data_IF_115889067876
#
_entry.id   IF_115889067876
#
_cell.length_a   1.000
_cell.length_b   1.000
_cell.length_c   1.000
_cell.angle_alpha   90.00
_cell.angle_beta   90.00
_cell.angle_gamma   90.00
#
_symmetry.space_group_name_H-M   'P 1'
#
loop_
_entity.id
_entity.type
_entity.pdbx_description
1 polymer ?
#
# COMPACT_ATOMS: atom_id res chain seq x y z
N UNK A 1 23.79 24.37 -6.49
CA UNK A 1 23.04 25.57 -7.19
C UNK A 1 23.87 25.42 -8.56
N UNK A 2 23.79 24.51 -9.59
CA UNK A 2 24.50 24.71 -11.14
C UNK A 2 24.28 26.02 -11.61
N UNK A 3 23.14 26.43 -11.76
CA UNK A 3 22.84 27.74 -12.35
C UNK A 3 23.15 28.76 -11.93
N UNK A 4 23.44 28.98 -10.57
CA UNK A 4 24.01 30.05 -10.04
C UNK A 4 25.49 30.24 -10.83
N UNK A 5 26.17 28.92 -10.78
CA UNK A 5 27.74 28.43 -11.26
C UNK A 5 27.31 28.62 -12.90
N UNK A 6 26.65 28.69 -13.67
CA UNK A 6 26.40 29.00 -14.84
C UNK A 6 26.27 30.35 -15.44
N UNK A 7 25.95 30.97 -14.23
CA UNK A 7 25.72 32.43 -14.40
C UNK A 7 26.80 33.48 -14.34
N UNK A 8 27.80 32.70 -13.27
CA UNK A 8 28.99 33.52 -13.03
C UNK A 8 30.35 32.84 -13.77
N UNK A 9 30.49 31.72 -14.83
CA UNK A 9 30.96 31.51 -15.86
C UNK A 9 30.35 32.44 -17.13
N UNK A 10 29.55 32.71 -17.40
CA UNK A 10 28.78 33.92 -18.12
C UNK A 10 29.79 34.81 -17.76
N UNK A 11 29.53 35.44 -16.50
CA UNK A 11 29.85 36.52 -16.28
C UNK A 11 31.60 36.81 -16.19
N UNK A 12 32.86 35.61 -16.11
CA UNK A 12 33.63 35.63 -16.10
C UNK A 12 34.52 35.54 -17.69
N UNK A 13 33.56 35.19 -18.37
CA UNK A 13 33.71 35.45 -20.38
C UNK A 13 34.20 36.60 -20.41
N UNK A 14 33.02 37.76 -19.92
CA UNK A 14 33.21 38.72 -20.31
C UNK A 14 34.15 39.77 -19.48
N UNK A 15 34.33 39.54 -18.34
CA UNK A 15 35.53 40.27 -17.84
C UNK A 15 36.58 39.92 -18.02
N UNK A 16 36.75 38.81 -18.88
CA UNK A 16 37.95 38.03 -19.64
C UNK A 16 38.93 37.34 -18.59
N UNK A 17 38.53 37.10 -17.52
CA UNK A 17 38.50 36.23 -16.18
C UNK A 17 39.27 34.90 -16.77
N UNK A 18 38.85 34.29 -17.87
CA UNK A 18 38.95 32.99 -18.03
C UNK A 18 40.39 32.59 -18.40
N UNK A 19 40.85 31.62 -17.84
CA UNK A 19 42.17 30.96 -17.85
C UNK A 19 41.77 30.05 -18.94
N UNK A 20 42.23 30.07 -19.95
CA UNK A 20 42.26 29.11 -21.15
C UNK A 20 42.36 27.74 -20.55
N UNK A 21 42.10 26.57 -20.28
CA UNK A 21 42.52 25.40 -20.49
C UNK A 21 42.87 24.90 -21.68
N UNK A 22 43.94 23.97 -21.73
CA UNK A 22 44.34 23.76 -23.24
C UNK A 22 43.35 23.35 -24.06
N UNK A 23 44.10 23.55 -25.49
CA UNK A 23 43.30 23.28 -26.83
C UNK A 23 42.95 21.52 -26.55
N UNK A 24 41.67 21.20 -26.95
CA UNK A 24 41.30 19.72 -26.61
C UNK A 24 39.75 19.46 -26.60
N UNK A 25 39.27 20.41 -25.95
CA UNK A 25 37.54 20.50 -26.16
C UNK A 25 36.59 20.10 -26.96
N UNK A 26 36.91 20.37 -28.01
CA UNK A 26 36.45 20.04 -29.24
C UNK A 26 34.85 20.32 -29.53
N UNK A 27 34.65 21.79 -28.84
CA UNK A 27 33.30 22.54 -28.79
C UNK A 27 33.93 23.86 -29.59
N UNK A 28 32.63 24.38 -30.47
CA UNK A 28 33.30 25.36 -31.57
C UNK A 28 32.26 26.57 -30.61
N UNK A 29 31.62 26.98 -29.48
CA UNK A 29 31.57 28.20 -29.05
C UNK A 29 32.59 29.03 -28.58
N UNK A 30 31.93 30.27 -29.51
CA UNK A 30 32.63 31.33 -28.54
C UNK A 30 33.23 31.49 -27.25
N UNK A 31 32.12 31.03 -26.40
CA UNK A 31 31.80 31.04 -24.75
C UNK A 31 31.64 29.62 -24.83
N UNK A 32 32.81 28.68 -23.94
CA UNK A 32 32.66 27.34 -24.18
C UNK A 32 32.50 27.73 -22.94
N UNK A 33 30.96 27.05 -21.85
CA UNK A 33 30.79 27.17 -20.45
C UNK A 33 31.75 26.08 -19.73
N UNK A 34 32.14 24.83 -20.76
CA UNK A 34 32.74 24.18 -19.73
C UNK A 34 34.60 24.27 -19.37
N UNK A 35 35.02 25.20 -20.42
CA UNK A 35 36.42 25.80 -20.68
C UNK A 35 36.23 26.57 -18.87
N UNK A 36 35.58 27.03 -18.22
CA UNK A 36 35.82 27.72 -17.00
C UNK A 36 35.84 27.03 -15.81
N UNK A 37 37.00 26.86 -15.03
CA UNK A 37 37.70 26.48 -13.99
C UNK A 37 36.20 26.07 -12.68
N UNK A 38 35.28 26.84 -12.64
CA UNK A 38 34.04 27.17 -11.87
C UNK A 38 32.81 25.90 -12.86
N UNK A 39 33.27 25.47 -13.50
CA UNK A 39 32.30 23.93 -14.03
C UNK A 39 32.67 23.00 -13.13
N UNK A 40 33.83 22.88 -12.40
CA UNK A 40 34.02 22.06 -11.86
C UNK A 40 32.80 21.24 -10.66
N UNK A 41 32.68 22.44 -10.57
CA UNK A 41 31.19 22.76 -9.30
C UNK A 41 29.96 22.63 -9.83
N UNK A 42 29.80 22.39 -11.56
CA UNK A 42 28.24 22.30 -11.99
C UNK A 42 27.86 20.58 -12.01
N UNK A 43 26.69 20.33 -11.11
CA UNK A 43 26.65 18.88 -11.60
C UNK A 43 25.65 18.45 -11.96
N UNK A 44 24.66 19.33 -12.18
CA UNK A 44 23.25 19.07 -13.49
C UNK A 44 23.95 18.74 -14.59
N UNK A 45 24.98 19.28 -15.19
CA UNK A 45 25.20 18.75 -16.71
C UNK A 45 26.59 18.20 -16.33
N UNK A 46 26.77 17.55 -17.48
CA UNK A 46 27.63 17.05 -18.18
C UNK A 46 28.32 17.32 -19.14
N UNK A 47 29.63 16.71 -19.64
CA UNK A 47 30.07 17.75 -20.80
C UNK A 47 29.89 17.22 -22.10
N UNK A 48 28.50 16.52 -22.27
CA UNK A 48 27.68 15.98 -23.71
C UNK A 48 28.39 17.15 -24.81
N UNK A 49 28.45 16.41 -25.71
CA UNK A 49 28.08 17.61 -27.48
C UNK A 49 26.91 17.06 -28.06
N UNK A 50 26.62 18.19 -28.70
CA UNK A 50 25.33 18.02 -29.94
C UNK A 50 26.08 18.71 -31.16
N UNK A 51 25.89 18.37 -32.29
CA UNK A 51 25.89 18.79 -33.66
C UNK A 51 25.20 19.93 -33.80
N UNK A 52 25.42 21.15 -34.51
CA UNK A 52 24.52 22.62 -34.82
C UNK A 52 23.57 22.17 -36.11
N UNK A 53 22.70 21.91 -36.07
CA UNK A 53 21.87 21.49 -37.72
C UNK A 53 22.32 22.65 -38.63
N UNK A 54 22.94 23.61 -38.41
CA UNK A 54 22.90 24.92 -39.25
C UNK A 54 24.59 25.06 -39.74
N UNK A 55 25.39 24.84 -38.90
CA UNK A 55 26.77 24.98 -38.80
C UNK A 55 27.04 23.71 -39.33
N UNK A 56 27.01 23.10 -38.93
CA UNK A 56 27.24 21.55 -38.69
C UNK A 56 28.67 21.34 -37.30
N UNK A 57 29.03 22.14 -36.84
CA UNK A 57 29.83 22.56 -35.58
C UNK A 57 29.74 21.77 -34.65
N UNK A 58 30.29 21.15 -33.73
CA UNK A 58 30.17 20.68 -32.59
C UNK A 58 30.20 21.58 -31.01
N UNK A 59 29.30 21.26 -30.31
CA UNK A 59 28.96 22.66 -28.94
C UNK A 59 28.94 21.40 -28.03
N UNK A 60 28.77 22.17 -26.80
CA UNK A 60 28.54 21.17 -25.42
C UNK A 60 27.07 21.87 -25.55
N UNK A 61 25.64 20.80 -25.06
CA UNK A 61 24.72 21.32 -25.06
C UNK A 61 24.47 22.30 -23.96
N UNK A 62 25.15 22.84 -23.12
CA UNK A 62 24.80 23.88 -22.19
C UNK A 62 25.39 25.47 -22.56
N UNK A 63 26.71 25.09 -23.85
CA UNK A 63 26.98 25.92 -24.55
C UNK A 63 26.19 26.26 -26.07
N UNK A 64 25.08 25.56 -25.58
CA UNK A 64 23.93 26.33 -27.08
C UNK A 64 22.82 25.93 -26.21
N UNK A 65 22.56 26.31 -24.91
CA UNK A 65 21.52 27.33 -24.06
C UNK A 65 20.59 25.70 -23.18
N UNK A 66 20.96 24.45 -23.69
CA UNK A 66 19.88 23.30 -23.42
C UNK A 66 20.48 23.99 -21.61
N UNK A 67 19.24 23.95 -20.62
CA UNK A 67 19.82 24.54 -19.57
C UNK A 67 18.04 23.65 -18.89
N UNK A 68 17.25 23.97 -19.12
CA UNK A 68 16.15 23.25 -19.12
C UNK A 68 16.12 21.65 -18.86
N UNK A 69 15.69 21.09 -17.69
CA UNK A 69 15.59 19.49 -18.15
C UNK A 69 15.09 18.61 -19.11
N UNK A 70 14.19 19.15 -19.85
CA UNK A 70 13.44 18.64 -21.00
C UNK A 70 14.50 19.01 -22.10
N UNK A 71 14.89 20.13 -22.01
CA UNK A 71 16.01 20.63 -23.40
C UNK A 71 17.24 19.94 -23.13
N UNK A 72 17.71 18.93 -21.60
CA UNK A 72 18.85 18.82 -21.50
C UNK A 72 19.02 17.23 -21.77
N UNK A 73 16.95 16.57 -21.18
CA UNK A 73 17.89 14.79 -21.96
C UNK A 73 17.08 14.80 -23.56
N UNK A 74 16.71 15.61 -24.11
CA UNK A 74 17.03 15.82 -25.81
C UNK A 74 18.32 16.00 -26.22
N UNK A 75 19.13 16.35 -25.54
CA UNK A 75 20.75 16.44 -26.48
C UNK A 75 21.12 15.32 -26.46
N UNK A 76 20.27 13.84 -26.03
CA UNK A 76 21.07 12.19 -26.25
C UNK A 76 19.99 11.78 -27.74
N UNK A 77 19.43 12.15 -27.64
CA UNK A 77 18.34 12.02 -28.89
C UNK A 77 19.00 12.55 -30.48
N UNK A 78 19.24 11.56 -31.43
CA UNK A 78 19.55 11.75 -32.40
C UNK A 78 18.88 12.52 -33.44
N UNK A 79 17.76 12.29 -33.03
CA UNK A 79 16.48 13.15 -34.08
C UNK A 79 16.18 14.45 -33.58
N UNK A 80 16.92 14.75 -32.92
CA UNK A 80 16.58 16.77 -32.50
C UNK A 80 17.91 17.47 -32.53
N UNK A 81 16.86 18.23 -33.37
CA UNK A 81 17.99 19.14 -34.21
C UNK A 81 18.50 20.45 -32.61
N UNK A 82 19.82 20.77 -32.81
CA UNK A 82 20.12 21.75 -32.03
C UNK A 82 20.76 22.86 -32.73
N UNK A 83 20.75 24.43 -32.10
CA UNK A 83 21.22 25.59 -32.96
C UNK A 83 21.88 26.33 -31.86
N UNK A 84 23.46 26.55 -32.56
CA UNK A 84 24.31 27.19 -31.75
C UNK A 84 23.84 28.81 -31.38
N UNK A 85 24.59 29.25 -30.05
CA UNK A 85 24.16 30.59 -30.02
C UNK A 85 24.14 31.82 -31.33
N UNK A 86 25.42 31.20 -32.44
CA UNK A 86 26.00 31.95 -33.19
C UNK A 86 24.91 31.58 -34.34
N UNK A 87 24.50 30.66 -34.58
CA UNK A 87 23.24 30.72 -36.10
C UNK A 87 22.51 31.38 -35.55
N UNK A 88 21.76 31.22 -34.23
CA UNK A 88 20.38 31.59 -34.14
C UNK A 88 20.68 32.98 -33.36
N UNK A 89 21.67 33.92 -33.80
CA UNK A 89 21.79 35.36 -33.67
C UNK A 89 21.64 35.64 -32.54
N UNK A 90 22.02 35.14 -31.17
CA UNK A 90 21.54 34.93 -29.68
C UNK A 90 22.76 35.97 -29.16
N UNK A 91 22.13 37.18 -28.98
CA UNK A 91 23.34 38.51 -27.80
C UNK A 91 23.76 37.56 -26.39
N UNK A 92 24.73 38.03 -26.48
CA UNK A 92 25.39 37.91 -24.81
C UNK A 92 24.27 38.29 -23.90
N UNK A 93 23.36 39.21 -24.00
CA UNK A 93 22.51 40.08 -23.01
C UNK A 93 21.28 39.39 -23.17
N UNK A 94 21.03 38.28 -24.23
CA UNK A 94 19.95 37.30 -24.17
C UNK A 94 20.23 36.02 -23.63
N UNK A 95 21.25 35.49 -24.01
CA UNK A 95 22.26 34.28 -23.30
C UNK A 95 21.91 34.38 -21.80
N UNK A 96 22.35 35.59 -21.43
CA UNK A 96 22.38 36.06 -19.26
C UNK A 96 20.44 36.03 -19.40
N UNK A 97 19.56 36.80 -20.02
CA UNK A 97 18.50 36.32 -19.64
C UNK A 97 17.66 35.33 -20.00
N UNK A 98 18.17 34.60 -20.32
CA UNK A 98 17.37 32.85 -21.05
C UNK A 98 18.05 32.43 -19.73
N UNK A 99 19.25 32.05 -19.06
CA UNK A 99 19.88 31.65 -17.76
C UNK A 99 19.49 32.39 -16.97
N UNK A 100 18.49 33.67 -16.22
CA UNK A 100 17.58 34.06 -15.65
C UNK A 100 16.49 33.51 -15.07
N UNK A 101 15.70 33.69 -16.59
CA UNK A 101 14.54 33.18 -16.82
C UNK A 101 14.48 31.91 -16.55
N UNK A 102 15.27 30.46 -16.64
CA UNK A 102 15.98 29.12 -16.45
C UNK A 102 15.80 29.25 -15.26
N UNK A 103 16.52 30.17 -14.62
CA UNK A 103 16.77 30.26 -13.12
C UNK A 103 15.63 30.63 -11.85
N UNK A 104 15.22 31.22 -12.79
CA UNK A 104 13.60 31.70 -12.01
C UNK A 104 12.62 30.58 -12.24
N UNK A 105 12.33 30.04 -13.51
CA UNK A 105 11.68 28.90 -13.53
C UNK A 105 11.77 27.79 -12.65
N UNK A 106 13.01 27.47 -12.78
CA UNK A 106 13.74 26.45 -11.73
C UNK A 106 13.69 26.36 -10.25
N UNK A 107 13.48 27.95 -9.72
CA UNK A 107 13.09 28.20 -8.20
C UNK A 107 11.51 28.24 -8.30
N UNK A 108 10.94 28.72 -8.75
CA UNK A 108 9.42 28.49 -8.66
C UNK A 108 8.81 27.08 -8.65
N UNK A 109 9.49 25.73 -9.60
CA UNK A 109 9.24 24.77 -9.21
C UNK A 109 9.93 24.06 -8.53
N UNK A 110 10.61 24.12 -8.13
CA UNK A 110 11.20 23.98 -6.13
C UNK A 110 10.07 23.80 -5.29
N UNK A 111 9.77 25.59 -5.48
CA UNK A 111 8.72 25.91 -4.29
C UNK A 111 7.13 25.13 -4.33
N UNK A 112 6.71 24.97 -5.86
CA UNK A 112 6.01 24.15 -5.86
C UNK A 112 5.71 22.92 -5.28
N UNK A 113 7.15 22.15 -5.80
CA UNK A 113 7.13 20.68 -5.51
C UNK A 113 7.55 20.60 -3.85
N UNK A 114 8.32 21.75 -3.01
CA UNK A 114 8.30 21.83 -1.48
C UNK A 114 7.02 21.93 -1.09
N UNK A 115 5.88 22.49 -1.35
CA UNK A 115 4.59 22.33 -1.21
C UNK A 115 3.93 21.40 -1.33
N UNK A 116 3.88 20.53 -2.57
CA UNK A 116 3.00 19.30 -2.65
C UNK A 116 4.26 18.06 -1.90
N UNK A 117 5.37 18.46 -1.34
CA UNK A 117 5.71 17.63 -0.66
C UNK A 117 5.58 17.64 0.60
N UNK A 118 5.59 19.08 0.97
CA UNK A 118 4.54 18.92 2.52
C UNK A 118 3.26 18.29 2.77
N UNK A 119 2.27 18.25 1.55
CA UNK A 119 1.01 18.30 1.86
C UNK A 119 1.10 16.45 1.66
N UNK A 120 1.83 15.78 0.85
CA UNK A 120 1.89 14.36 0.57
C UNK A 120 2.64 13.74 2.36
N UNK A 121 3.35 14.78 2.81
CA UNK A 121 3.99 14.36 4.02
C UNK A 121 2.87 13.62 5.39
N UNK A 122 1.80 15.41 5.11
CA UNK A 122 0.91 15.21 6.26
C UNK A 122 -0.06 14.05 5.86
N UNK A 123 -0.11 13.91 4.61
CA UNK A 123 -1.02 12.46 4.35
C UNK A 123 -0.21 11.55 4.94
N UNK A 124 0.81 11.28 4.45
CA UNK A 124 1.66 10.32 4.88
C UNK A 124 1.46 10.12 6.53
N UNK A 125 1.99 10.71 7.31
CA UNK A 125 1.60 11.13 8.64
C UNK A 125 0.40 10.56 9.18
N UNK A 126 -1.11 11.44 8.67
CA UNK A 126 -2.29 10.27 8.89
C UNK A 126 -2.19 8.81 8.66
N UNK A 127 -1.55 8.74 7.79
CA UNK A 127 -1.60 7.13 7.48
C UNK A 127 -0.30 6.33 8.25
N UNK A 128 0.26 6.68 8.73
CA UNK A 128 1.35 6.18 9.63
C UNK A 128 0.27 6.13 10.87
N UNK A 129 -0.04 7.22 11.51
CA UNK A 129 -0.99 7.41 12.83
C UNK A 129 -1.89 6.15 12.89
N UNK A 130 -3.00 6.34 11.44
CA UNK A 130 -3.66 5.53 11.34
C UNK A 130 -3.38 3.90 11.61
N UNK A 131 -2.11 3.35 10.61
CA UNK A 131 -1.79 2.38 10.66
C UNK A 131 -0.82 1.74 12.34
N UNK A 132 -0.62 2.86 12.77
CA UNK A 132 0.00 2.24 14.34
C UNK A 132 -0.85 1.95 15.15
N UNK A 133 -2.28 2.04 15.14
CA UNK A 133 -2.93 2.28 16.49
C UNK A 133 -3.46 3.42 16.91
N UNK A 134 -3.13 4.54 16.36
CA UNK A 134 -3.37 5.70 16.70
C UNK A 134 -4.72 6.88 16.34
N UNK A 135 -4.75 6.80 15.09
CA UNK A 135 -6.08 6.98 14.57
C UNK A 135 -7.89 7.49 15.38
N UNK A 136 -8.00 8.50 15.46
CA UNK A 136 -9.51 8.57 16.31
C UNK A 136 -10.58 7.56 15.60
N UNK A 137 -10.37 7.45 14.37
CA UNK A 137 -11.23 6.73 13.99
C UNK A 137 -11.33 4.96 14.11
N UNK A 138 -9.89 4.49 14.15
CA UNK A 138 -9.76 4.13 14.78
C UNK A 138 -10.12 3.20 16.83
N UNK A 139 -9.64 4.23 17.07
CA UNK A 139 -10.24 4.04 18.39
C UNK A 139 -11.29 4.50 18.78
N UNK A 140 -12.67 5.13 18.11
CA UNK A 140 -13.98 4.85 17.89
C UNK A 140 -14.81 3.61 17.21
N UNK A 141 -14.02 2.97 16.30
CA UNK A 141 -13.89 1.53 15.45
C UNK A 141 -14.10 0.75 17.01
N UNK A 142 -12.80 0.69 17.37
CA UNK A 142 -12.50 -0.65 18.95
C UNK A 142 -13.21 -0.31 19.88
N UNK A 143 -14.55 0.75 20.41
CA UNK A 143 -15.29 1.21 20.88
C UNK A 143 -16.48 0.38 20.82
N UNK A 144 -16.73 0.65 19.37
CA UNK A 144 -17.97 0.46 18.87
C UNK A 144 -17.55 -1.39 19.22
N UNK A 145 -17.03 -1.93 18.86
CA UNK A 145 -16.53 -3.31 18.90
C UNK A 145 -16.60 -3.76 20.65
N UNK A 146 -15.82 -3.03 21.00
CA UNK A 146 -15.76 -3.40 22.71
C UNK A 146 -17.25 -2.93 23.03
N UNK A 147 -18.05 -2.18 22.45
CA UNK A 147 -19.60 -2.03 23.12
C UNK A 147 -20.38 -2.73 22.68
N UNK A 148 -20.23 -3.82 21.47
CA UNK A 148 -20.89 -5.29 21.49
C UNK A 148 -20.24 -6.30 21.85
N UNK A 149 -19.39 -6.56 23.19
CA UNK A 149 -19.00 -7.32 23.49
C UNK A 149 -18.11 -8.41 22.70
N UNK A 150 -17.29 -7.81 21.79
CA UNK A 150 -16.46 -8.21 20.74
C UNK A 150 -15.01 -7.62 21.11
N UNK A 151 -13.77 -8.15 21.95
CA UNK A 151 -12.49 -7.77 21.94
C UNK A 151 -11.34 -8.34 21.64
N UNK A 152 -10.37 -7.59 21.05
CA UNK A 152 -9.48 -8.14 19.87
C UNK A 152 -8.47 -8.96 21.22
N UNK A 153 -8.02 -9.69 21.42
CA UNK A 153 -7.48 -10.43 21.84
C UNK A 153 -5.62 -9.87 22.12
N UNK A 154 -5.25 -9.65 23.26
CA UNK A 154 -4.17 -8.28 23.29
C UNK A 154 -3.42 -9.44 22.92
N UNK A 155 -2.97 -10.41 22.78
CA UNK A 155 -2.30 -11.40 22.26
C UNK A 155 -1.86 -11.97 20.72
N UNK A 156 -3.42 -12.45 20.71
CA UNK A 156 -3.23 -12.61 19.20
C UNK A 156 -3.55 -11.54 18.22
N UNK A 157 -3.79 -10.43 18.32
CA UNK A 157 -4.01 -8.43 17.94
C UNK A 157 -5.50 -9.12 16.81
N UNK A 158 -6.06 -10.41 17.15
CA UNK A 158 -7.17 -11.00 16.47
C UNK A 158 -8.73 -11.44 17.24
N UNK A 159 -9.37 -11.32 16.52
CA UNK A 159 -11.18 -11.76 17.19
C UNK A 159 -10.92 -13.00 17.29
N UNK A 160 -11.50 -14.04 18.14
CA UNK A 160 -11.99 -15.06 18.41
C UNK A 160 -13.52 -15.32 18.17
N UNK A 161 -13.51 -17.10 17.82
CA UNK A 161 -14.47 -17.25 17.20
C UNK A 161 -15.94 -16.14 17.89
N UNK A 162 -16.16 -16.02 18.94
CA UNK A 162 -17.14 -15.66 19.98
C UNK A 162 -17.26 -14.58 19.67
N UNK A 163 -15.89 -13.78 19.28
CA UNK A 163 -16.23 -12.05 19.12
C UNK A 163 -16.81 -11.63 17.68
N UNK A 164 -16.08 -12.88 16.12
CA UNK A 164 -17.02 -12.83 15.04
C UNK A 164 -18.10 -13.25 15.18
N UNK A 165 -18.84 -13.76 15.84
CA UNK A 165 -20.41 -14.06 15.95
C UNK A 165 -21.36 -12.88 16.26
N UNK A 166 -20.42 -11.95 16.96
CA UNK A 166 -21.13 -10.95 17.28
C UNK A 166 -20.91 -9.53 16.69
N UNK A 167 -19.45 -9.38 15.78
CA UNK A 167 -19.35 -8.79 14.84
C UNK A 167 -20.32 -8.98 13.63
N UNK A 168 -20.56 -10.05 13.39
CA UNK A 168 -21.69 -10.39 12.21
C UNK A 168 -23.20 -10.35 12.62
N UNK A 169 -23.58 -9.72 13.98
CA UNK A 169 -24.71 -9.63 13.89
C UNK A 169 -24.95 -8.35 13.34
N UNK A 170 -26.22 -8.39 12.38
CA UNK A 170 -26.84 -6.84 11.48
C UNK A 170 -26.96 -5.53 12.51
N UNK A 171 -27.06 -5.69 13.65
CA UNK A 171 -26.98 -4.47 14.59
C UNK A 171 -25.90 -4.13 15.05
N UNK A 172 -25.11 -5.11 15.26
CA UNK A 172 -23.31 -4.74 15.36
C UNK A 172 -22.88 -4.13 13.93
N UNK A 173 -22.90 -4.73 13.11
CA UNK A 173 -22.39 -4.48 11.72
C UNK A 173 -22.88 -2.64 11.53
N UNK A 174 -24.05 -2.23 11.50
CA UNK A 174 -24.81 -0.96 11.56
C UNK A 174 -23.68 0.18 12.66
N UNK A 175 -23.45 -0.47 13.96
CA UNK A 175 -23.16 0.50 14.90
C UNK A 175 -21.45 0.66 14.63
N UNK A 176 -20.68 -0.43 13.91
CA UNK A 176 -19.47 -0.28 13.80
C UNK A 176 -19.10 0.56 12.55
N UNK A 177 -20.11 0.23 11.28
CA UNK A 177 -19.65 0.83 10.02
C UNK A 177 -20.00 2.52 10.34
N UNK A 178 -20.87 3.00 11.03
CA UNK A 178 -21.35 4.30 11.46
C UNK A 178 -20.33 5.38 11.79
N UNK A 179 -19.30 4.04 12.31
CA UNK A 179 -18.11 5.31 12.65
C UNK A 179 -16.97 5.62 11.09
N UNK A 180 -17.69 4.72 9.80
CA UNK A 180 -16.62 4.76 8.61
C UNK A 180 -17.40 5.92 8.08
N UNK A 181 -16.73 6.62 7.29
CA UNK A 181 -17.10 7.78 6.02
C UNK A 181 -18.08 7.38 5.41
N UNK A 182 -19.30 7.47 5.19
CA UNK A 182 -20.39 6.16 4.00
C UNK A 182 -19.89 6.87 2.53
N UNK A 183 -19.71 5.86 2.25
CA UNK A 183 -19.26 5.59 0.60
C UNK A 183 -20.24 4.29 0.10
N UNK A 184 -20.39 4.45 -1.24
CA UNK A 184 -20.74 3.17 -1.94
C UNK A 184 -20.29 1.78 -1.63
N UNK A 185 -18.90 1.74 -1.19
CA UNK A 185 -17.85 0.70 -0.76
C UNK A 185 -18.52 0.07 0.30
N UNK A 186 -18.57 0.64 1.30
CA UNK A 186 -18.98 0.48 2.43
C UNK A 186 -20.44 -0.01 2.50
N UNK A 187 -21.44 0.47 1.59
CA UNK A 187 -22.80 -0.25 1.38
C UNK A 187 -22.43 -1.78 0.99
N UNK A 188 -21.35 -2.17 0.41
CA UNK A 188 -21.29 -3.27 -0.35
C UNK A 188 -20.61 -4.37 0.84
N UNK A 189 -19.84 -3.62 1.63
CA UNK A 189 -19.44 -4.26 2.29
C UNK A 189 -20.17 -4.95 3.21
N UNK A 190 -21.17 -3.96 3.61
CA UNK A 190 -22.30 -4.09 4.82
C UNK A 190 -22.80 -5.44 4.05
N UNK A 191 -23.58 -5.41 3.08
CA UNK A 191 -24.26 -6.67 2.57
C UNK A 191 -23.40 -7.75 2.20
N UNK A 192 -22.02 -7.72 2.44
CA UNK A 192 -21.27 -8.85 2.31
C UNK A 192 -21.27 -9.80 3.51
N UNK A 193 -20.67 -8.54 5.04
CA UNK A 193 -21.02 -9.09 6.21
C UNK A 193 -22.33 -9.64 6.82
N UNK A 194 -23.56 -8.51 6.34
CA UNK A 194 -25.08 -9.33 6.54
C UNK A 194 -24.74 -10.57 5.91
N UNK A 195 -24.75 -11.15 5.12
CA UNK A 195 -25.02 -12.30 4.35
C UNK A 195 -24.15 -13.53 5.20
N UNK A 196 -22.70 -13.11 5.46
CA UNK A 196 -22.16 -13.71 5.80
C UNK A 196 -22.52 -13.64 7.36
N UNK A 197 -23.00 -13.20 7.98
CA UNK A 197 -23.63 -13.62 9.57
C UNK A 197 -24.58 -14.24 9.31
N UNK A 198 -25.47 -13.89 8.31
CA UNK A 198 -26.60 -15.19 7.99
C UNK A 198 -26.06 -17.05 7.64
N UNK A 199 -25.32 -16.64 6.85
CA UNK A 199 -24.12 -18.31 6.71
C UNK A 199 -23.80 -18.47 7.90
N UNK A 200 -23.30 -17.54 8.94
CA UNK A 200 -22.65 -18.17 10.57
C UNK A 200 -23.34 -18.89 10.85
N UNK A 201 -25.42 -18.55 10.78
CA UNK A 201 -26.03 -18.84 11.94
C UNK A 201 -26.88 -19.92 11.39
N UNK A 202 -26.37 -20.37 10.06
CA UNK A 202 -26.89 -21.85 9.59
C UNK A 202 -25.52 -23.18 10.03
N UNK A 203 -24.28 -22.18 10.36
CA UNK A 203 -23.42 -23.35 11.22
C UNK A 203 -23.73 -23.68 12.54
N UNK A 204 -24.52 -24.83 12.52
CA UNK A 204 -25.29 -25.68 13.56
C UNK A 204 -25.03 -27.06 13.54
N UNK A 205 -24.19 -27.20 14.49
CA UNK A 205 -24.06 -28.75 15.10
C UNK A 205 -25.26 -29.71 14.99
N UNK A 206 -25.87 -29.45 13.88
CA UNK A 206 -27.44 -30.65 13.85
C UNK A 206 -27.34 -30.59 12.57
N UNK A 207 -28.42 -31.52 12.26
CA UNK A 207 -28.98 -31.64 10.52
C UNK A 207 -29.44 -30.33 10.00
N UNK A 208 -29.22 -29.93 8.79
CA UNK A 208 -29.81 -28.78 8.45
C UNK A 208 -31.09 -29.52 7.32
N UNK A 209 -31.97 -28.62 7.60
CA UNK A 209 -33.69 -28.60 6.34
C UNK A 209 -33.43 -28.89 5.19
N UNK A 210 -34.11 -29.34 4.25
CA UNK A 210 -33.97 -28.69 2.26
C UNK A 210 -34.06 -27.40 2.06
N UNK A 211 -34.86 -26.75 3.74
CA UNK A 211 -35.08 -25.45 3.22
C UNK A 211 -33.69 -24.22 3.98
N UNK A 212 -33.29 -24.65 4.88
CA UNK A 212 -32.02 -24.25 5.49
C UNK A 212 -30.54 -23.93 4.22
N UNK A 213 -30.97 -25.56 3.30
CA UNK A 213 -29.64 -25.46 2.90
C UNK A 213 -29.72 -24.64 1.20
N UNK A 214 -31.06 -24.70 1.21
CA UNK A 214 -31.80 -23.46 0.29
C UNK A 214 -31.55 -21.86 1.01
N UNK A 215 -31.53 -21.67 2.17
CA UNK A 215 -31.05 -20.27 2.43
C UNK A 215 -29.69 -20.30 2.71
N UNK A 216 -28.83 -21.29 3.16
CA UNK A 216 -27.62 -21.14 2.74
C UNK A 216 -27.09 -20.87 1.50
N UNK A 217 -27.57 -21.79 0.32
CA UNK A 217 -27.17 -21.59 -0.98
C UNK A 217 -27.29 -20.11 -0.95
N UNK A 218 -28.98 -19.49 -1.19
CA UNK A 218 -29.34 -18.31 -1.45
C UNK A 218 -28.29 -16.67 -0.80
N UNK A 219 -27.51 -17.38 0.33
CA UNK A 219 -26.65 -16.04 1.27
C UNK A 219 -25.32 -16.63 0.60
N UNK A 220 -24.87 -17.61 0.30
CA UNK A 220 -23.66 -17.44 0.17
C UNK A 220 -23.75 -17.28 -1.51
N UNK A 221 -24.31 -17.28 -2.62
CA UNK A 221 -24.52 -16.45 -3.97
C UNK A 221 -24.70 -14.39 -3.93
N UNK A 222 -25.36 -14.38 -2.27
CA UNK A 222 -25.01 -12.70 -1.98
C UNK A 222 -24.01 -12.32 -1.71
N UNK A 223 -22.73 -13.61 -0.96
CA UNK A 223 -21.50 -12.87 -0.80
C UNK A 223 -21.00 -13.14 -1.55
N UNK A 224 -21.31 -14.25 -2.78
CA UNK A 224 -20.46 -13.85 -4.02
C UNK A 224 -20.32 -12.67 -5.08
N UNK A 225 -21.71 -12.49 -5.03
CA UNK A 225 -22.14 -11.26 -5.97
C UNK A 225 -21.78 -10.25 -5.03
N UNK A 226 -21.40 -9.82 -3.94
CA UNK A 226 -21.08 -8.58 -3.00
C UNK A 226 -19.20 -8.64 -3.42
N UNK A 227 -19.07 -9.58 -3.52
CA UNK A 227 -17.55 -10.07 -3.67
C UNK A 227 -17.24 -9.31 -5.30
N UNK A 228 -18.22 -9.44 -6.32
CA UNK A 228 -17.32 -9.16 -7.61
C UNK A 228 -17.95 -7.99 -7.83
N UNK A 229 -18.52 -7.40 -7.08
CA UNK A 229 -19.02 -5.85 -7.63
C UNK A 229 -18.18 -4.93 -6.34
N UNK A 230 -17.35 -5.46 -5.52
CA UNK A 230 -16.44 -5.23 -4.62
C UNK A 230 -14.80 -4.94 -5.32
N UNK A 231 -14.65 -6.54 -5.36
CA UNK A 231 -13.39 -6.59 -5.60
C UNK A 231 -13.28 -7.94 -6.76
N UNK A 232 -13.00 -7.63 -8.27
CA UNK A 232 -13.49 -8.50 -8.96
C UNK A 232 -12.33 -9.10 -9.52
N UNK A 233 -11.12 -8.43 -9.44
CA UNK A 233 -9.94 -8.99 -9.51
C UNK A 233 -8.87 -9.25 -8.73
N UNK A 234 -9.56 -9.71 -7.54
CA UNK A 234 -8.71 -9.80 -6.12
C UNK A 234 -8.77 -11.74 -6.32
N UNK A 235 -7.99 -12.16 -5.77
CA UNK A 235 -7.48 -13.65 -5.17
C UNK A 235 -8.46 -14.02 -4.66
N UNK A 236 -8.93 -15.12 -4.12
CA UNK A 236 -10.34 -16.15 -2.68
C UNK A 236 -8.70 -16.45 -2.01
N UNK A 237 -9.14 -16.57 -0.72
CA UNK A 237 -8.42 -17.75 0.11
C UNK A 237 -9.29 -18.96 -0.29
N UNK A 238 -8.38 -19.65 0.58
CA UNK A 238 -8.50 -21.43 0.45
C UNK A 238 -9.82 -21.54 0.81
N UNK A 239 -10.19 -20.43 2.28
CA UNK A 239 -11.69 -20.87 3.26
C UNK A 239 -12.64 -20.60 2.56
N UNK A 240 -12.18 -19.04 1.96
CA UNK A 240 -13.89 -18.70 1.18
C UNK A 240 -13.74 -19.08 -0.42
N UNK A 241 -12.78 -20.04 -0.89
CA UNK A 241 -13.16 -20.76 -2.01
C UNK A 241 -13.65 -22.05 -1.89
N UNK A 242 -13.73 -22.95 -0.27
CA UNK A 242 -14.21 -23.61 0.21
C UNK A 242 -15.86 -23.37 0.25
N UNK A 243 -15.99 -22.16 0.96
CA UNK A 243 -17.15 -21.47 2.05
C UNK A 243 -17.89 -21.34 -0.33
N UNK A 244 -17.94 -20.68 -0.88
CA UNK A 244 -18.70 -20.49 -2.30
C UNK A 244 -18.37 -21.43 -3.08
N UNK A 245 -17.92 -22.60 -3.59
CA UNK A 245 -17.56 -23.79 -3.91
C UNK A 245 -18.74 -25.41 -3.76
N UNK A 246 -17.97 -25.41 -2.16
CA UNK A 246 -17.60 -26.24 -1.75
C UNK A 246 -19.13 -27.11 -0.68
N UNK A 247 -19.27 -25.83 0.03
CA UNK A 247 -20.54 -26.11 1.00
C UNK A 247 -21.83 -26.73 0.72
N UNK A 248 -22.19 -26.09 -0.46
CA UNK A 248 -23.17 -26.76 -0.68
C UNK A 248 -23.62 -27.91 -1.31
N UNK A 249 -22.54 -28.63 -1.74
CA UNK A 249 -22.74 -30.28 -2.65
C UNK A 249 -22.46 -31.28 -1.26
N UNK A 250 -21.79 -30.54 -0.14
CA UNK A 250 -21.28 -30.89 1.55
C UNK A 250 -22.25 -31.12 2.21
N UNK A 251 -23.32 -30.31 1.72
CA UNK A 251 -24.66 -30.05 3.11
C UNK A 251 -25.28 -30.80 2.36
N UNK A 252 -25.64 -30.76 1.05
CA UNK A 252 -26.79 -31.86 0.42
C UNK A 252 -26.56 -33.51 0.54
N UNK A 253 -25.20 -33.79 0.73
CA UNK A 253 -25.15 -35.16 0.40
C UNK A 253 -24.94 -35.18 1.92
N UNK A 254 -24.44 -34.52 2.91
CA UNK A 254 -24.02 -35.22 4.52
C UNK A 254 -25.03 -34.49 4.96
N UNK A 255 -26.32 -33.81 4.56
CA UNK A 255 -27.28 -33.08 5.61
C UNK A 255 -26.55 -32.07 6.57
N UNK A 256 -25.43 -32.22 6.54
CA UNK A 256 -24.97 -31.06 7.85
C UNK A 256 -23.71 -30.24 7.20
N UNK A 257 -22.74 -29.19 8.13
CA UNK A 257 -22.00 -28.63 7.80
C UNK A 257 -20.67 -28.46 9.40
N UNK A 258 -21.65 -28.19 10.60
CA UNK A 258 -21.20 -27.85 11.52
C UNK A 258 -20.70 -29.39 12.44
N UNK A 259 -21.22 -30.36 12.25
CA UNK A 259 -21.08 -31.63 12.98
C UNK A 259 -19.88 -32.21 12.76
N UNK A 260 -18.84 -32.12 11.49
CA UNK A 260 -17.94 -32.68 11.31
C UNK A 260 -16.95 -31.31 11.80
N UNK A 261 -17.19 -30.22 12.40
CA UNK A 261 -16.57 -28.89 13.13
C UNK A 261 -15.50 -29.30 13.83
N UNK A 262 -14.42 -29.10 14.22
CA UNK A 262 -13.38 -29.24 14.70
C UNK A 262 -13.86 -28.07 15.89
N UNK A 263 -14.96 -27.86 16.45
CA UNK A 263 -15.52 -26.80 17.73
C UNK A 263 -15.38 -27.97 18.90
N UNK A 264 -16.33 -29.18 18.83
CA UNK A 264 -16.24 -30.21 19.87
C UNK A 264 -14.85 -30.79 19.97
N UNK A 265 -13.65 -30.44 19.57
CA UNK A 265 -12.63 -30.81 19.90
C UNK A 265 -12.20 -30.00 20.86
N UNK A 266 -12.54 -28.46 20.17
CA UNK A 266 -11.56 -27.32 20.76
C UNK A 266 -12.32 -27.24 22.09
N UNK A 267 -13.64 -27.49 22.64
CA UNK A 267 -14.51 -27.53 23.38
C UNK A 267 -13.79 -28.78 24.41
N UNK A 268 -13.19 -29.59 23.92
CA UNK A 268 -12.41 -30.63 24.89
C UNK A 268 -11.11 -30.11 25.43
N UNK A 269 -10.44 -29.51 24.67
CA UNK A 269 -9.21 -28.78 24.77
C UNK A 269 -9.44 -27.94 26.03
N UNK A 270 -10.48 -27.00 25.95
CA UNK A 270 -10.58 -26.80 27.35
C UNK A 270 -10.69 -27.43 29.18
N UNK A 271 -11.67 -28.40 28.52
CA UNK A 271 -11.56 -29.41 30.10
C UNK A 271 -10.45 -29.84 29.99
N UNK A 272 -9.67 -30.82 28.96
CA UNK A 272 -8.02 -31.14 29.11
C UNK A 272 -7.11 -30.29 30.02
N UNK A 273 -7.01 -28.63 29.43
CA UNK A 273 -6.43 -27.83 30.15
C UNK A 273 -7.08 -27.28 31.93
N UNK A 274 -8.00 -27.34 32.27
CA UNK A 274 -8.75 -27.77 33.33
C UNK A 274 -7.87 -28.91 34.15
N UNK A 275 -8.24 -29.92 33.88
CA UNK A 275 -7.78 -31.21 34.35
C UNK A 275 -6.32 -31.55 34.13
N UNK A 276 -5.74 -30.86 33.65
CA UNK A 276 -3.86 -30.63 33.79
C UNK A 276 -3.57 -30.01 34.41
N UNK A 277 -4.11 -28.68 35.48
CA UNK A 277 -3.98 -27.52 36.43
C UNK A 277 -4.58 -28.45 37.52
N UNK A 278 -5.77 -28.94 37.79
CA UNK A 278 -6.40 -29.51 38.69
C UNK A 278 -5.11 -31.12 39.21
N UNK A 279 -5.01 -31.45 38.32
CA UNK A 279 -3.70 -32.81 38.81
C UNK A 279 -2.17 -32.22 38.70
N UNK A 280 -2.08 -31.09 38.53
CA UNK A 280 -0.64 -30.61 38.73
C UNK A 280 0.42 -31.28 39.56
N UNK A 281 -0.24 -31.48 40.89
CA UNK A 281 0.37 -31.92 41.93
C UNK A 281 0.88 -33.35 41.63
N UNK A 282 0.24 -33.94 40.81
CA UNK A 282 0.93 -35.64 39.92
C UNK A 282 2.05 -35.49 39.24
N UNK A 283 3.57 -35.56 39.41
CA UNK A 283 4.73 -35.25 39.36
C UNK A 283 5.29 -36.19 37.89
N UNK A 284 4.53 -37.65 38.25
CA UNK A 284 4.73 -38.36 36.89
C UNK A 284 3.70 -38.07 36.01
N UNK A 285 4.23 -37.93 34.54
CA UNK A 285 3.61 -36.95 33.65
C UNK A 285 2.86 -38.61 32.97
N UNK A 286 3.28 -39.72 32.82
CA UNK A 286 2.37 -40.39 32.02
C UNK A 286 1.08 -40.39 33.05
N UNK A 287 1.62 -40.91 34.44
CA UNK A 287 0.35 -41.21 35.19
C UNK A 287 -0.81 -39.53 35.61
N UNK A 288 -0.07 -38.79 35.21
CA UNK A 288 -1.08 -37.55 35.07
C UNK A 288 -1.70 -37.43 33.83
N UNK A 289 -1.23 -37.92 32.74
CA UNK A 289 -1.94 -38.17 31.54
C UNK A 289 -2.84 -39.62 31.46
N UNK A 290 -2.60 -40.56 31.82
CA UNK A 290 -3.88 -41.42 32.54
C UNK A 290 -4.91 -41.23 33.25
N UNK A 291 -4.64 -40.37 33.52
CA UNK A 291 -5.51 -39.65 34.84
C UNK A 291 -6.57 -38.32 34.09
N UNK A 292 -6.53 -37.72 33.35
CA UNK A 292 -6.79 -37.22 32.46
C UNK A 292 -7.31 -37.80 31.33
N UNK A 293 -7.01 -38.99 30.91
CA UNK A 293 -7.91 -39.34 29.47
C UNK A 293 -9.18 -40.25 30.54
N UNK A 294 -9.02 -40.95 31.78
CA UNK A 294 -10.05 -41.83 32.47
C UNK A 294 -10.99 -41.03 33.15
N UNK A 295 -10.31 -39.50 33.15
CA UNK A 295 -11.88 -38.23 33.82
C UNK A 295 -12.36 -38.15 32.74
N UNK A 296 -12.10 -37.86 31.39
CA UNK A 296 -12.54 -37.85 30.41
C UNK A 296 -12.92 -38.56 29.93
N UNK A 297 -12.94 -39.78 29.66
CA UNK A 297 -13.80 -41.46 29.41
C UNK A 297 -14.83 -41.32 30.50
N UNK A 298 -14.59 -41.19 31.75
CA UNK A 298 -15.70 -41.69 32.69
C UNK A 298 -16.62 -40.76 32.97
N UNK A 299 -16.89 -39.07 32.21
CA UNK A 299 -17.39 -38.12 32.03
C UNK A 299 -17.91 -38.33 30.99
N UNK A 300 -18.39 -39.12 29.88
CA UNK A 300 -18.60 -39.08 28.44
C UNK A 300 -18.32 -38.23 27.61
N UNK A 301 -17.55 -37.17 28.11
CA UNK A 301 -17.30 -36.35 27.48
C UNK A 301 -16.95 -36.18 25.82
N UNK A 302 -16.71 -37.42 25.50
CA UNK A 302 -15.93 -38.15 24.24
C UNK A 302 -17.72 -37.89 23.56
N UNK A 303 -18.74 -38.43 24.04
CA UNK A 303 -19.90 -39.59 23.84
C UNK A 303 -21.01 -37.83 23.40
N UNK A 304 -20.70 -37.48 24.57
CA UNK A 304 -21.70 -35.31 24.87
C UNK A 304 -21.72 -34.85 23.79
N UNK A 305 -20.23 -34.84 23.61
CA UNK A 305 -20.17 -33.09 21.99
C UNK A 305 -20.18 -33.76 21.17
N UNK A 306 -21.26 -34.26 20.60
CA UNK A 306 -21.59 -34.85 19.13
C UNK A 306 -22.93 -34.36 19.01
#
# INVERSE_FOLDING_TARGET
NSMGILKEIVNNFECKKVDAVAEGLGCAARRCLVRDKAWKKVKAYDARKVVCGECLETFHGVCCGAWKVEEWELTGDPDEDFFCFDCTSTSDDRVKRRLEDVAMLLKKEIEEMEEDLKLKQEDWQKYIVASKGGGLVQKSLEDAWKSVGADMSVWQQNFCGNDVLKLLDESAIEKYTTVLKPSTDLEKIKKFLVALGKIQRLCVARSLTDDEIDELNDYINRVFAALQMYAPDEGCTPKLHVLLEHVIPFCINFKTWAKTSEQSIEALHANVNYLHVRHRTIRNSVAKRNFVMCHILFRNLINDTS
#
